data_IF_119526109766
#
_entry.id   IF_119526109766
#
_cell.length_a   1.000
_cell.length_b   1.000
_cell.length_c   1.000
_cell.angle_alpha   90.00
_cell.angle_beta   90.00
_cell.angle_gamma   90.00
#
_symmetry.space_group_name_H-M   'P 1'
#
loop_
_entity.id
_entity.type
_entity.pdbx_description
1 polymer ?
#
# COMPACT_ATOMS: atom_id res chain seq x y z
N UNK A 1 -9.92 -31.77 39.07
CA UNK A 1 -9.14 -30.56 39.36
C UNK A 1 -8.20 -30.52 37.87
N UNK A 2 -6.96 -31.82 37.86
CA UNK A 2 -6.48 -31.97 36.52
C UNK A 2 -6.80 -32.31 35.28
N UNK A 3 -7.86 -32.84 35.05
CA UNK A 3 -8.76 -33.12 33.90
C UNK A 3 -9.42 -31.74 33.28
N UNK A 4 -9.84 -31.12 34.42
CA UNK A 4 -10.70 -30.06 34.09
C UNK A 4 -9.98 -28.72 33.56
N UNK A 5 -8.52 -28.79 33.92
CA UNK A 5 -7.89 -27.22 33.92
C UNK A 5 -7.54 -28.02 32.44
N UNK A 6 -7.20 -29.10 31.86
CA UNK A 6 -6.23 -29.18 30.75
C UNK A 6 -8.09 -29.29 29.34
N UNK A 7 -9.20 -29.48 30.23
CA UNK A 7 -10.26 -29.32 29.03
C UNK A 7 -10.72 -27.44 28.64
N UNK A 8 -10.26 -27.27 29.92
CA UNK A 8 -10.24 -25.50 29.79
C UNK A 8 -8.92 -24.46 29.13
N UNK A 9 -7.84 -25.20 29.04
CA UNK A 9 -6.68 -24.86 28.12
C UNK A 9 -7.18 -25.40 26.57
N UNK A 10 -7.65 -26.34 26.31
CA UNK A 10 -7.92 -26.63 24.66
C UNK A 10 -9.04 -25.95 23.76
N UNK A 11 -9.96 -25.21 25.34
CA UNK A 11 -11.42 -24.75 24.50
C UNK A 11 -10.56 -23.42 24.00
N UNK A 12 -9.51 -22.49 24.55
CA UNK A 12 -8.66 -20.81 24.37
C UNK A 12 -8.13 -21.29 23.01
N UNK A 13 -7.19 -22.21 22.46
CA UNK A 13 -6.63 -22.46 21.09
C UNK A 13 -7.65 -22.39 20.01
N UNK A 14 -8.79 -22.75 20.30
CA UNK A 14 -10.24 -22.81 19.14
C UNK A 14 -10.32 -21.84 18.87
N UNK A 15 -10.45 -20.94 19.06
CA UNK A 15 -10.99 -19.25 19.07
C UNK A 15 -9.84 -18.41 17.84
N UNK A 16 -8.19 -18.58 18.34
CA UNK A 16 -7.42 -18.00 17.78
C UNK A 16 -7.49 -18.41 16.07
N UNK A 17 -7.92 -19.12 15.42
CA UNK A 17 -7.53 -20.14 14.16
C UNK A 17 -9.42 -19.28 13.09
N UNK A 18 -9.68 -18.39 13.89
CA UNK A 18 -10.53 -17.66 12.85
C UNK A 18 -10.30 -16.88 12.64
N UNK A 19 -8.87 -15.76 12.95
CA UNK A 19 -8.85 -14.56 12.06
C UNK A 19 -7.86 -14.18 11.34
N UNK A 20 -7.82 -14.99 10.44
CA UNK A 20 -6.46 -15.02 9.31
C UNK A 20 -7.44 -14.59 8.66
N UNK A 21 -7.38 -13.50 7.87
CA UNK A 21 -8.06 -12.90 6.83
C UNK A 21 -7.21 -13.56 5.29
N UNK A 22 -8.00 -14.48 4.38
CA UNK A 22 -7.69 -15.15 3.13
C UNK A 22 -7.02 -14.15 2.40
N UNK A 23 -5.33 -14.20 2.31
CA UNK A 23 -4.98 -13.34 1.13
C UNK A 23 -4.91 -13.83 -0.21
N UNK A 24 -5.63 -12.30 -0.76
CA UNK A 24 -6.00 -13.10 -2.09
C UNK A 24 -4.46 -12.41 -3.18
N UNK A 25 -4.03 -13.27 -4.02
CA UNK A 25 -2.80 -12.91 -5.20
C UNK A 25 -2.77 -12.21 -6.04
N UNK A 26 -4.65 -11.74 -6.22
CA UNK A 26 -4.52 -10.46 -7.22
C UNK A 26 -5.77 -9.57 -6.87
N UNK A 27 -5.28 -9.19 -5.20
CA UNK A 27 -5.94 -7.95 -4.79
C UNK A 27 -6.34 -6.50 -5.79
N UNK A 28 -7.09 -6.08 -5.72
CA UNK A 28 -7.43 -4.86 -6.47
C UNK A 28 -7.19 -3.73 -5.19
N UNK A 29 -6.69 -2.63 -5.57
CA UNK A 29 -6.88 -1.40 -4.51
C UNK A 29 -6.54 -0.32 -5.25
N UNK A 30 -7.13 0.22 -5.02
CA UNK A 30 -7.62 1.96 -5.67
C UNK A 30 -6.89 2.72 -4.29
N UNK A 31 -5.73 3.90 -4.78
CA UNK A 31 -5.17 4.51 -3.92
C UNK A 31 -5.20 6.23 -4.28
N UNK A 32 -5.49 7.16 -3.51
CA UNK A 32 -5.19 8.64 -3.99
C UNK A 32 -4.04 8.78 -3.74
N UNK A 33 -2.93 9.46 -4.87
CA UNK A 33 -1.54 9.86 -4.97
C UNK A 33 -1.56 10.60 -5.15
N UNK A 34 -1.34 12.01 -5.04
CA UNK A 34 -1.10 13.20 -5.00
C UNK A 34 -0.12 13.39 -6.41
N UNK A 35 -0.69 14.53 -7.76
CA UNK A 35 0.37 14.25 -8.86
C UNK A 35 -0.26 14.92 -9.67
N UNK A 36 0.06 15.41 -10.75
CA UNK A 36 -0.22 16.77 -11.45
C UNK A 36 0.19 16.40 -13.45
N UNK A 37 1.02 15.69 -13.61
CA UNK A 37 1.64 15.66 -15.07
C UNK A 37 1.92 14.09 -15.42
N UNK A 38 2.13 13.69 -16.26
CA UNK A 38 3.07 12.62 -16.89
C UNK A 38 4.45 12.34 -16.63
N UNK A 39 5.06 13.33 -16.17
CA UNK A 39 6.45 12.99 -15.11
C UNK A 39 6.03 12.25 -13.75
N UNK A 40 4.84 12.33 -13.07
CA UNK A 40 4.32 11.95 -12.28
C UNK A 40 3.30 10.75 -12.04
N UNK A 41 3.44 10.54 -12.95
CA UNK A 41 2.69 9.19 -13.68
C UNK A 41 3.87 8.00 -13.80
N UNK A 42 4.42 8.56 -14.42
CA UNK A 42 5.91 7.25 -14.94
C UNK A 42 6.55 7.44 -13.53
N UNK A 43 6.56 8.10 -12.82
CA UNK A 43 7.40 7.76 -11.03
C UNK A 43 6.41 7.36 -10.58
N UNK A 44 5.36 7.38 -10.18
CA UNK A 44 5.05 6.73 -9.21
C UNK A 44 4.19 5.62 -9.57
N UNK A 45 3.90 5.11 -10.85
CA UNK A 45 4.01 3.45 -11.16
C UNK A 45 4.74 2.79 -11.48
N UNK A 46 5.96 3.71 -11.78
CA UNK A 46 7.70 2.52 -11.51
C UNK A 46 7.84 2.75 -9.73
N UNK A 47 7.92 3.41 -8.64
CA UNK A 47 7.88 3.19 -7.77
C UNK A 47 6.91 2.07 -7.23
N UNK A 48 5.46 1.67 -7.18
CA UNK A 48 4.75 0.94 -7.08
C UNK A 48 5.13 -0.22 -7.63
N UNK A 49 5.62 -0.87 -8.84
CA UNK A 49 6.19 -1.31 -9.93
C UNK A 49 7.61 -1.84 -9.19
N UNK A 50 8.53 -1.39 -8.24
CA UNK A 50 9.70 -1.65 -7.35
C UNK A 50 9.07 -2.38 -6.13
N UNK A 51 7.72 -2.47 -5.72
CA UNK A 51 7.42 -3.35 -4.81
C UNK A 51 7.50 -4.68 -5.31
N UNK A 52 7.93 -5.72 -4.50
CA UNK A 52 7.53 -7.32 -4.74
C UNK A 52 6.28 -7.51 -4.54
N UNK A 53 5.62 -7.96 -5.75
CA UNK A 53 4.70 -8.55 -5.59
C UNK A 53 3.36 -7.85 -6.11
N UNK A 54 3.73 -6.67 -6.64
CA UNK A 54 2.95 -5.71 -7.52
C UNK A 54 2.88 -6.53 -8.78
N UNK A 55 1.63 -6.49 -9.81
CA UNK A 55 1.50 -7.53 -10.83
C UNK A 55 1.05 -5.76 -11.66
N UNK A 56 0.20 -4.85 -11.44
CA UNK A 56 -0.49 -4.30 -12.25
C UNK A 56 -0.01 -2.45 -11.14
N UNK A 57 -0.22 -1.35 -12.14
CA UNK A 57 0.37 -0.40 -11.10
C UNK A 57 -0.25 0.68 -12.24
N UNK A 58 -1.45 1.05 -12.16
CA UNK A 58 -1.90 2.73 -13.18
C UNK A 58 -2.24 4.01 -12.60
N UNK A 59 -1.63 4.71 -12.64
CA UNK A 59 -2.03 6.18 -11.85
C UNK A 59 -2.49 6.95 -13.20
N UNK A 60 -4.08 7.32 -12.98
CA UNK A 60 -4.64 8.02 -13.76
C UNK A 60 -4.13 10.13 -13.32
N UNK A 61 -4.56 10.54 -14.82
CA UNK A 61 -3.84 12.55 -14.17
C UNK A 61 -4.84 13.01 -13.77
N UNK A 62 -6.09 12.09 -14.36
CA UNK A 62 -7.69 12.78 -14.21
C UNK A 62 -7.93 13.12 -12.88
N UNK A 63 -7.92 11.87 -12.26
CA UNK A 63 -8.80 11.47 -11.17
C UNK A 63 -7.66 11.47 -9.60
N UNK A 64 -6.45 11.58 -10.03
CA UNK A 64 -5.11 10.94 -9.52
C UNK A 64 -5.39 9.86 -8.54
N UNK A 65 -5.82 9.06 -8.68
CA UNK A 65 -6.03 7.14 -8.06
C UNK A 65 -4.71 6.70 -9.07
N UNK A 66 -4.22 5.75 -8.02
CA UNK A 66 -3.52 4.57 -8.81
C UNK A 66 -4.04 3.51 -8.63
N UNK A 67 -4.79 2.66 -9.46
CA UNK A 67 -5.06 1.56 -9.85
C UNK A 67 -4.46 0.22 -9.57
N UNK A 68 -3.98 -0.77 -8.91
CA UNK A 68 -3.28 -1.22 -8.35
C UNK A 68 -3.59 -3.06 -8.21
N UNK A 69 -2.91 -3.78 -8.72
CA UNK A 69 -2.73 -5.16 -8.07
C UNK A 69 -2.06 -5.88 -7.30
N UNK A 70 -1.85 -6.65 -6.83
CA UNK A 70 -0.73 -6.93 -6.26
C UNK A 70 -1.25 -8.59 -5.18
N UNK A 71 0.16 -9.19 -4.93
CA UNK A 71 -0.40 -10.52 -3.73
C UNK A 71 0.04 -9.77 -2.91
N UNK A 72 -1.03 -10.24 -1.60
CA UNK A 72 -1.09 -10.03 -0.20
C UNK A 72 -0.58 -10.70 0.49
N UNK A 73 -0.14 -12.03 -0.23
CA UNK A 73 0.94 -12.85 0.51
C UNK A 73 2.46 -12.20 0.45
N UNK A 74 3.29 -11.20 -0.36
CA UNK A 74 4.17 -10.60 -0.76
C UNK A 74 4.14 -9.31 -0.42
N UNK A 75 3.21 -8.63 -0.41
CA UNK A 75 3.23 -7.00 -0.14
C UNK A 75 1.90 -6.58 0.47
N UNK A 76 1.41 -5.71 0.93
CA UNK A 76 0.15 -4.71 1.09
C UNK A 76 0.37 -3.26 0.27
N UNK A 77 -0.74 -2.90 0.39
CA UNK A 77 -0.96 -1.45 -0.50
C UNK A 77 -0.15 -0.45 0.15
N UNK A 78 0.18 -0.62 1.74
CA UNK A 78 0.64 0.41 2.53
C UNK A 78 1.72 0.34 2.51
N UNK A 79 2.80 -0.60 1.71
CA UNK A 79 3.99 -0.85 1.51
C UNK A 79 4.13 -0.04 0.31
N UNK A 80 3.35 -0.14 -0.93
CA UNK A 80 3.37 0.41 -2.00
C UNK A 80 3.30 1.68 -1.77
N UNK A 81 2.42 2.27 -0.95
CA UNK A 81 2.55 3.78 -0.23
C UNK A 81 3.62 4.24 -0.02
N UNK A 82 3.86 3.45 0.79
CA UNK A 82 5.37 4.04 1.47
C UNK A 82 6.63 4.29 -0.03
N UNK A 83 6.58 3.24 -1.02
CA UNK A 83 7.49 3.72 -1.46
C UNK A 83 7.82 4.67 -2.60
N UNK A 84 5.41 5.11 -3.01
CA UNK A 84 5.67 6.05 -3.60
C UNK A 84 6.09 7.37 -2.73
N UNK A 85 5.88 7.22 -1.45
CA UNK A 85 5.94 8.84 -0.77
C UNK A 85 7.51 8.77 -0.88
N UNK A 86 8.69 7.64 -0.75
CA UNK A 86 9.80 7.98 -0.92
C UNK A 86 10.43 8.61 -2.58
N UNK A 87 9.86 8.63 -3.33
CA UNK A 87 9.55 9.57 -4.51
C UNK A 87 9.12 10.54 -4.45
N UNK A 88 8.52 10.95 -3.54
CA UNK A 88 8.74 12.07 -3.34
C UNK A 88 6.57 12.78 -3.32
N UNK A 89 6.37 11.52 -3.63
CA UNK A 89 4.24 11.35 -3.71
C UNK A 89 4.00 11.29 -2.22
N UNK A 90 3.09 12.27 -2.25
CA UNK A 90 2.20 12.23 -0.80
C UNK A 90 0.71 11.07 -1.54
N UNK A 91 0.48 10.10 -0.54
CA UNK A 91 -0.29 9.07 -0.68
C UNK A 91 -1.49 9.50 0.12
N UNK A 92 -2.51 8.64 0.49
CA UNK A 92 -3.54 8.39 1.36
C UNK A 92 -3.17 7.99 2.83
N UNK A 93 -2.34 7.58 2.96
CA UNK A 93 -2.02 6.96 4.33
C UNK A 93 -0.64 7.11 4.89
N UNK A 94 0.57 7.14 3.38
CA UNK A 94 1.60 7.68 3.43
C UNK A 94 1.92 9.06 3.05
N UNK A 95 2.48 10.26 3.49
CA UNK A 95 3.27 11.44 3.18
C UNK A 95 4.69 11.11 2.97
N UNK A 96 5.35 11.56 1.85
CA UNK A 96 6.34 12.02 1.42
C UNK A 96 7.06 13.07 2.31
N UNK A 97 8.74 12.80 2.54
CA UNK A 97 9.19 13.31 3.62
C UNK A 97 9.45 14.62 2.76
N UNK A 98 9.80 16.07 2.83
CA UNK A 98 10.28 17.14 3.10
C UNK A 98 11.23 16.87 2.04
N UNK A 99 11.86 16.90 1.96
CA UNK A 99 13.40 16.39 1.31
C UNK A 99 12.83 15.46 -0.26
N UNK A 100 12.83 14.67 0.04
CA UNK A 100 11.89 13.77 -1.34
C UNK A 100 10.69 14.43 -1.84
N UNK A 101 9.81 15.54 -1.42
CA UNK A 101 9.49 16.36 -2.27
C UNK A 101 10.13 17.26 -2.47
N UNK A 102 11.01 17.92 -2.20
CA UNK A 102 11.81 19.10 -3.30
C UNK A 102 12.03 18.52 -3.80
N UNK A 103 12.71 17.61 -4.44
CA UNK A 103 13.72 16.35 -4.84
C UNK A 103 12.63 16.54 -6.63
N UNK A 104 11.10 16.74 -6.31
CA UNK A 104 10.16 16.70 -7.58
C UNK A 104 10.50 17.74 -8.19
N UNK A 105 10.33 16.97 -10.08
CA UNK A 105 10.48 18.38 -10.56
C UNK A 105 9.66 19.68 -10.10
N UNK A 106 9.64 20.84 -10.95
CA UNK A 106 8.76 22.02 -10.42
C UNK A 106 7.36 21.46 -11.14
N UNK A 107 6.81 21.08 -12.06
CA UNK A 107 5.48 20.32 -12.63
C UNK A 107 4.81 19.36 -12.26
N UNK A 108 5.90 19.04 -11.19
CA UNK A 108 5.65 17.64 -10.30
C UNK A 108 5.11 18.17 -9.13
N UNK A 109 5.29 19.48 -8.75
CA UNK A 109 4.59 19.93 -7.40
C UNK A 109 2.89 20.28 -7.42
N UNK A 110 2.70 20.08 -5.94
CA UNK A 110 1.47 20.02 -5.53
C UNK A 110 1.39 20.89 -4.12
N UNK A 111 0.12 21.40 -3.95
CA UNK A 111 -0.42 21.53 -2.49
C UNK A 111 0.02 20.59 -1.69
N UNK A 112 0.55 20.54 -0.58
CA UNK A 112 -0.02 19.53 0.63
C UNK A 112 -0.29 19.88 1.76
N UNK A 113 -1.43 19.08 1.97
CA UNK A 113 -2.15 19.56 3.29
C UNK A 113 -1.67 19.06 4.79
#
# INVERSE_FOLDING_TARGET
MKKIMIMLFISLVGFAAQAQEKKNKNAKHTVEVKGNCEMCKKRIEKAAFSVPGVKSANWDIGDKQLHLILNEEKTSDEEVQKAIAKVGHDTEKVKATNEDYEKLHTCCAYERN
#
